data_IF_452508351516
#
_entry.id   IF_452508351516
#
_cell.length_a   1.000
_cell.length_b   1.000
_cell.length_c   1.000
_cell.angle_alpha   90.00
_cell.angle_beta   90.00
_cell.angle_gamma   90.00
#
_symmetry.space_group_name_H-M   'P 1'
#
loop_
_entity.id
_entity.type
_entity.pdbx_description
1 polymer ?
#
# COMPACT_ATOMS: atom_id res chain seq x y z
N UNK A 1 2.55 8.98 -13.50
CA UNK A 1 1.99 9.46 -14.41
C UNK A 1 3.03 10.34 -15.51
N UNK A 2 2.51 10.82 -16.72
CA UNK A 2 2.74 11.59 -17.88
C UNK A 2 2.72 12.83 -18.21
N UNK A 3 2.99 12.82 -19.27
CA UNK A 3 2.48 13.94 -19.88
C UNK A 3 0.82 13.76 -20.11
N UNK A 4 0.50 13.12 -19.97
CA UNK A 4 -1.07 12.42 -20.23
C UNK A 4 -1.78 13.24 -18.61
N UNK A 5 -1.35 13.59 -17.63
CA UNK A 5 -1.53 13.71 -16.37
C UNK A 5 -2.41 12.54 -16.13
N UNK A 6 -3.53 12.56 -14.97
CA UNK A 6 -3.83 11.67 -14.89
C UNK A 6 -5.26 10.63 -14.74
N UNK A 7 -5.81 11.22 -16.95
CA UNK A 7 -6.25 10.47 -17.63
C UNK A 7 -6.04 8.94 -17.28
N UNK A 8 -6.82 8.25 -17.56
CA UNK A 8 -6.67 6.54 -17.34
C UNK A 8 -7.24 6.50 -19.05
N UNK A 9 -5.77 6.32 -19.87
CA UNK A 9 -5.66 5.52 -20.79
C UNK A 9 -5.44 4.02 -20.81
N UNK A 10 -5.76 3.06 -21.53
CA UNK A 10 -5.37 1.72 -21.42
C UNK A 10 -4.26 1.59 -22.23
N UNK A 11 -3.98 2.28 -23.50
CA UNK A 11 -2.35 1.93 -24.43
C UNK A 11 -1.32 2.06 -23.41
N UNK A 12 -1.50 3.82 -22.71
CA UNK A 12 -0.51 4.07 -22.20
C UNK A 12 0.23 3.40 -21.20
N UNK A 13 -0.68 3.11 -20.23
CA UNK A 13 -0.20 2.00 -19.16
C UNK A 13 -0.14 0.51 -19.19
N UNK A 14 -0.77 0.01 -20.49
CA UNK A 14 -0.31 -1.31 -21.27
C UNK A 14 1.23 -0.99 -21.52
N UNK A 15 1.61 0.33 -22.08
CA UNK A 15 2.87 0.52 -22.17
C UNK A 15 4.12 0.31 -20.74
N UNK A 16 3.50 0.83 -19.68
CA UNK A 16 4.43 1.08 -18.56
C UNK A 16 4.43 -0.20 -17.76
N UNK A 17 2.99 -1.05 -17.76
CA UNK A 17 3.12 -2.08 -17.43
C UNK A 17 4.23 -3.36 -18.40
N UNK A 18 4.43 -3.36 -19.32
CA UNK A 18 5.07 -3.83 -20.46
C UNK A 18 6.56 -3.99 -19.98
N UNK A 19 6.87 -2.59 -19.97
CA UNK A 19 8.47 -2.17 -19.47
C UNK A 19 9.02 -2.53 -18.15
N UNK A 20 7.83 -2.75 -17.21
CA UNK A 20 8.16 -3.62 -15.71
C UNK A 20 8.58 -4.60 -15.95
N UNK A 21 7.58 -5.43 -16.85
CA UNK A 21 7.62 -6.79 -17.25
C UNK A 21 8.73 -7.29 -17.96
N UNK A 22 9.42 -6.46 -19.04
CA UNK A 22 10.93 -6.64 -19.78
C UNK A 22 11.70 -6.32 -18.48
N UNK A 23 11.79 -5.87 -17.55
CA UNK A 23 13.01 -5.12 -16.39
C UNK A 23 12.80 -6.35 -15.47
N UNK A 24 11.86 -7.09 -15.20
CA UNK A 24 11.51 -8.27 -14.69
C UNK A 24 10.55 -8.35 -13.61
N UNK A 25 9.84 -7.34 -13.54
CA UNK A 25 8.84 -7.27 -12.77
C UNK A 25 7.73 -8.11 -12.62
N UNK A 26 7.47 -8.80 -11.53
CA UNK A 26 6.44 -9.44 -11.62
C UNK A 26 5.33 -9.08 -10.31
N UNK A 27 5.51 -8.17 -10.02
CA UNK A 27 4.20 -7.72 -8.97
C UNK A 27 4.11 -6.21 -8.86
N UNK A 28 3.16 -5.18 -8.36
CA UNK A 28 3.28 -3.31 -8.67
C UNK A 28 2.36 -3.34 -7.18
N UNK A 29 2.83 -2.46 -6.63
CA UNK A 29 2.04 -2.35 -5.46
C UNK A 29 1.28 -0.66 -6.29
N UNK A 30 0.03 -0.74 -5.69
CA UNK A 30 -0.98 0.52 -6.33
C UNK A 30 -0.62 1.63 -5.54
N UNK A 31 0.10 2.30 -5.25
CA UNK A 31 0.32 3.70 -3.98
C UNK A 31 0.00 4.87 -4.89
N UNK A 32 -0.97 5.09 -3.61
CA UNK A 32 -1.34 4.58 -2.35
C UNK A 32 -3.18 4.94 -2.57
N UNK A 33 -3.28 4.14 -3.42
CA UNK A 33 -5.49 4.16 -3.63
C UNK A 33 -5.88 3.59 -4.38
N UNK A 34 -6.83 3.19 -4.60
CA UNK A 34 -7.60 2.00 -5.62
C UNK A 34 -6.91 2.01 -7.52
N UNK A 35 -6.63 1.04 -8.03
CA UNK A 35 -6.51 0.93 -8.96
C UNK A 35 -7.42 1.14 -10.29
N UNK A 36 -6.96 1.77 -11.91
CA UNK A 36 -8.03 1.86 -12.13
C UNK A 36 -7.72 0.74 -13.11
N UNK A 37 -9.63 0.83 -13.82
CA UNK A 37 -9.96 -0.81 -13.88
C UNK A 37 -8.60 -1.42 -14.98
N UNK A 38 -8.97 -0.06 -16.18
CA UNK A 38 -7.53 -0.48 -17.00
C UNK A 38 -6.24 -1.09 -16.07
N UNK A 39 -5.85 -0.65 -15.37
CA UNK A 39 -4.38 -1.23 -14.63
C UNK A 39 -4.75 -2.93 -14.42
N UNK A 40 -6.08 -3.27 -13.62
CA UNK A 40 -5.90 -4.48 -12.83
C UNK A 40 -6.37 -5.68 -14.31
N UNK A 41 -6.97 -5.09 -15.52
CA UNK A 41 -7.29 -5.79 -16.60
C UNK A 41 -6.34 -5.98 -17.10
N UNK A 42 -4.88 -5.17 -17.36
CA UNK A 42 -3.65 -5.24 -18.20
C UNK A 42 -2.71 -6.43 -16.98
N UNK A 43 -2.59 -5.99 -15.81
CA UNK A 43 -2.20 -6.80 -15.14
C UNK A 43 -2.63 -8.51 -15.10
N UNK A 44 -3.98 -8.79 -15.20
CA UNK A 44 -4.63 -9.96 -15.72
C UNK A 44 -3.95 -10.62 -16.83
N UNK A 45 -4.47 -9.58 -17.95
CA UNK A 45 -3.67 -10.01 -19.07
C UNK A 45 -2.09 -10.37 -19.22
N UNK A 46 -1.05 -9.60 -18.48
CA UNK A 46 0.06 -9.82 -18.87
C UNK A 46 0.96 -10.41 -17.51
N UNK A 47 0.22 -10.94 -16.58
CA UNK A 47 0.25 -11.86 -15.26
C UNK A 47 1.73 -10.99 -14.31
N UNK A 48 0.97 -10.15 -14.32
CA UNK A 48 1.79 -9.56 -12.85
C UNK A 48 0.14 -9.09 -11.91
N UNK A 49 1.77 -9.11 -10.81
CA UNK A 49 0.75 -9.32 -9.29
C UNK A 49 0.58 -7.87 -9.08
N UNK A 50 -0.73 -8.13 -8.04
CA UNK A 50 -1.18 -6.73 -7.72
C UNK A 50 -1.16 -6.38 -5.86
N UNK A 51 -0.56 -5.52 -5.09
CA UNK A 51 -0.95 -4.99 -4.10
C UNK A 51 -1.69 -3.86 -4.12
N UNK A 52 -3.18 -3.85 -4.06
CA UNK A 52 -4.22 -2.63 -3.73
C UNK A 52 -4.49 -2.11 -2.53
N UNK A 53 -4.27 -0.20 -2.97
CA UNK A 53 -3.69 0.11 -1.79
C UNK A 53 -5.36 0.80 -1.37
N UNK A 54 -5.71 0.74 -0.18
CA UNK A 54 -7.16 1.52 0.18
C UNK A 54 -6.49 3.05 0.18
N UNK A 55 -5.67 3.51 1.38
CA UNK A 55 -5.67 4.63 1.72
C UNK A 55 -4.37 4.63 2.57
N UNK A 56 -3.75 6.56 1.69
CA UNK A 56 -2.73 6.90 2.20
C UNK A 56 -2.76 8.08 4.02
N UNK A 57 -4.39 7.87 4.02
CA UNK A 57 -4.13 8.57 5.33
C UNK A 57 -5.48 7.71 6.17
N UNK A 58 -5.35 7.42 7.30
CA UNK A 58 -6.73 7.73 8.18
C UNK A 58 -7.35 8.68 8.65
N UNK A 59 -7.39 8.79 9.87
CA UNK A 59 -7.88 10.07 10.77
C UNK A 59 -7.27 11.04 11.23
N UNK A 60 -6.16 11.01 11.12
CA UNK A 60 -5.68 12.49 11.38
C UNK A 60 -4.82 13.21 10.48
N UNK A 61 -5.23 12.50 8.92
CA UNK A 61 -4.55 13.41 7.75
C UNK A 61 -2.73 13.42 7.95
N UNK A 62 -2.49 13.16 6.38
CA UNK A 62 -1.05 14.06 6.04
C UNK A 62 -1.09 15.21 5.22
N UNK A 63 -2.11 15.44 4.87
CA UNK A 63 -2.50 17.26 4.17
C UNK A 63 -4.17 17.77 4.68
N UNK A 64 -3.90 18.98 4.52
CA UNK A 64 -5.01 19.73 5.19
C UNK A 64 -6.47 19.03 4.23
N UNK A 65 -6.39 18.96 3.30
CA UNK A 65 -7.57 18.79 2.30
C UNK A 65 -7.77 16.90 1.77
N UNK A 66 -6.80 16.29 2.30
CA UNK A 66 -6.64 15.23 2.12
C UNK A 66 -7.69 14.36 1.98
N UNK A 67 -7.92 13.02 2.23
CA UNK A 67 -9.42 12.12 2.52
C UNK A 67 -9.63 12.05 4.00
N UNK A 68 -8.95 12.29 5.14
CA UNK A 68 -8.76 11.97 6.69
C UNK A 68 -10.21 12.74 7.04
N UNK A 69 -10.14 13.80 6.47
CA UNK A 69 -11.81 14.32 6.91
C UNK A 69 -12.91 13.81 6.48
N UNK A 70 -12.93 12.90 5.74
CA UNK A 70 -13.96 12.31 5.43
C UNK A 70 -13.87 10.79 5.89
N UNK A 71 -12.68 10.24 6.11
CA UNK A 71 -12.39 8.76 6.64
C UNK A 71 -13.31 8.43 7.77
N UNK A 72 -13.97 8.90 8.78
CA UNK A 72 -14.68 8.44 9.92
C UNK A 72 -16.20 9.28 9.72
N UNK A 73 -16.25 10.39 9.02
CA UNK A 73 -17.72 10.86 7.69
C UNK A 73 -18.37 9.98 7.72
N UNK A 74 -20.18 9.96 8.23
CA UNK A 74 -21.06 9.10 7.82
C UNK A 74 -21.25 9.35 6.03
N UNK A 75 -21.33 8.11 5.33
CA UNK A 75 -21.25 7.76 3.76
C UNK A 75 -22.38 8.02 3.82
N UNK A 76 -23.12 8.57 2.00
CA UNK A 76 -24.48 8.59 1.94
C UNK A 76 -25.01 7.30 1.39
N UNK A 77 -23.85 5.97 1.43
CA UNK A 77 -24.32 4.62 1.56
C UNK A 77 -24.79 3.85 2.84
N UNK A 78 -25.63 4.09 3.48
CA UNK A 78 -25.89 3.59 4.42
C UNK A 78 -25.52 3.65 5.84
N UNK A 79 -25.48 2.90 6.76
CA UNK A 79 -25.28 2.66 7.84
C UNK A 79 -23.63 2.51 8.11
N UNK A 80 -23.00 3.39 7.10
CA UNK A 80 -21.15 3.31 6.97
C UNK A 80 -20.58 4.56 7.02
N UNK A 81 -19.25 4.49 7.87
CA UNK A 81 -18.47 5.57 7.17
C UNK A 81 -17.82 5.28 6.18
N UNK A 82 -17.61 6.69 5.60
CA UNK A 82 -16.72 6.55 4.35
C UNK A 82 -15.21 5.79 4.29
N UNK A 83 -15.03 5.27 4.80
CA UNK A 83 -13.49 4.34 4.78
C UNK A 83 -13.93 3.04 5.04
N UNK A 84 -15.82 2.79 5.33
CA UNK A 84 -16.03 1.51 5.36
C UNK A 84 -16.28 1.39 3.94
N UNK A 85 -17.13 1.67 3.34
CA UNK A 85 -17.50 1.75 2.19
C UNK A 85 -16.64 1.61 1.20
N UNK A 86 -15.80 2.65 0.92
CA UNK A 86 -14.58 3.11 0.10
C UNK A 86 -13.90 1.61 0.22
N UNK A 87 -13.65 1.06 1.33
CA UNK A 87 -12.81 -0.21 1.42
C UNK A 87 -13.57 -1.17 1.06
N UNK A 88 -14.95 -1.44 1.16
CA UNK A 88 -15.70 -2.39 0.90
C UNK A 88 -16.17 -2.55 -0.61
N UNK A 89 -16.08 -1.28 -1.32
CA UNK A 89 -16.02 -1.13 -2.59
C UNK A 89 -14.76 -1.90 -3.23
N UNK A 90 -14.02 -1.27 -3.16
CA UNK A 90 -12.64 -2.02 -3.63
C UNK A 90 -12.05 -3.31 -3.51
N UNK A 91 -12.29 -3.42 -2.19
CA UNK A 91 -12.19 -5.40 -2.34
C UNK A 91 -13.54 -5.59 -3.37
N UNK A 92 -14.80 -5.73 -2.96
CA UNK A 92 -16.04 -5.65 -3.56
C UNK A 92 -15.52 -6.06 -5.24
N UNK A 93 -15.11 -4.69 -5.99
CA UNK A 93 -14.85 -4.99 -7.11
C UNK A 93 -13.68 -5.68 -7.66
N UNK A 94 -12.56 -5.75 -7.00
CA UNK A 94 -11.27 -6.69 -7.18
C UNK A 94 -11.22 -7.98 -7.18
N UNK A 95 -12.33 -8.19 -6.20
CA UNK A 95 -12.27 -10.05 -5.43
C UNK A 95 -12.25 -10.69 -6.44
N UNK A 96 -12.61 -10.70 -7.10
CA UNK A 96 -12.48 -11.94 -8.73
C UNK A 96 -11.28 -11.65 -9.67
N UNK A 97 -10.55 -10.25 -9.84
CA UNK A 97 -9.13 -10.60 -10.87
C UNK A 97 -8.24 -11.28 -10.01
N UNK A 98 -7.58 -12.16 -11.07
CA UNK A 98 -6.54 -12.71 -10.71
C UNK A 98 -4.95 -12.08 -10.51
N UNK A 99 -4.37 -11.17 -10.72
CA UNK A 99 -3.81 -10.59 -10.43
C UNK A 99 -3.75 -9.56 -9.09
N UNK A 100 -4.62 -9.47 -8.51
CA UNK A 100 -4.72 -9.02 -7.14
C UNK A 100 -4.55 -10.12 -6.21
N UNK A 101 -3.21 -10.02 -5.62
CA UNK A 101 -2.85 -10.90 -4.15
C UNK A 101 -3.04 -10.39 -2.40
N UNK A 102 -3.03 -9.02 -2.54
CA UNK A 102 -3.07 -8.47 -1.25
C UNK A 102 -3.71 -7.12 -1.25
N UNK A 103 -4.76 -7.10 -0.20
CA UNK A 103 -5.13 -5.74 0.24
C UNK A 103 -4.82 -5.14 0.97
N UNK A 104 -3.89 -3.76 0.78
CA UNK A 104 -3.04 -2.47 1.57
C UNK A 104 -4.36 -1.93 2.74
N UNK A 105 -4.68 -1.60 3.59
CA UNK A 105 -5.24 -0.97 4.35
C UNK A 105 -4.65 0.38 5.12
N UNK A 106 -3.47 0.61 4.56
CA UNK A 106 -3.13 2.01 5.09
C UNK A 106 -1.27 2.21 4.18
N UNK A 107 -0.81 2.94 4.05
CA UNK A 107 0.49 3.84 4.06
C UNK A 107 1.08 4.39 4.85
N UNK A 108 2.12 4.43 5.83
CA UNK A 108 2.92 5.48 7.00
C UNK A 108 1.91 5.80 7.67
N UNK A 109 0.76 5.07 8.08
CA UNK A 109 0.20 5.73 9.08
C UNK A 109 0.31 5.94 10.27
N UNK A 110 0.12 7.49 10.53
CA UNK A 110 1.45 7.70 12.21
C UNK A 110 0.15 7.26 12.75
N UNK A 111 -1.11 7.79 12.84
CA UNK A 111 -1.78 6.95 13.62
C UNK A 111 -1.87 5.84 14.26
N UNK A 112 -0.90 4.44 13.57
CA UNK A 112 -0.51 3.19 14.40
C UNK A 112 -0.12 3.04 15.06
N UNK A 113 0.62 4.16 15.95
CA UNK A 113 1.25 4.59 17.25
C UNK A 113 0.63 5.05 18.18
N UNK A 114 -1.14 5.16 18.13
CA UNK A 114 -1.90 5.32 18.95
C UNK A 114 -3.33 4.71 19.08
N UNK A 115 -3.55 4.54 20.34
CA UNK A 115 -4.85 2.66 20.49
C UNK A 115 -6.04 3.17 19.66
N UNK A 116 -6.24 4.39 19.23
CA UNK A 116 -7.73 4.32 18.27
C UNK A 116 -6.79 3.87 17.15
N UNK A 117 -5.70 3.87 16.97
CA UNK A 117 -5.14 3.41 15.47
C UNK A 117 -5.61 1.94 15.04
N UNK A 118 -5.23 1.05 16.49
CA UNK A 118 -5.64 -0.13 16.69
C UNK A 118 -7.05 -0.85 16.14
N UNK A 119 -7.58 -0.24 17.09
CA UNK A 119 -9.33 -0.12 16.84
C UNK A 119 -9.42 -0.10 15.11
N UNK A 120 -9.03 0.99 14.84
CA UNK A 120 -9.25 1.26 13.10
C UNK A 120 -8.73 0.43 12.47
N UNK A 121 -7.69 -0.58 12.68
CA UNK A 121 -6.84 -1.25 12.12
C UNK A 121 -7.70 -2.67 11.98
N UNK A 122 -8.08 -2.78 13.16
CA UNK A 122 -8.87 -4.46 13.68
C UNK A 122 -10.89 -4.10 12.48
N UNK A 123 -10.75 -2.74 12.71
CA UNK A 123 -12.32 -2.30 12.05
C UNK A 123 -11.78 -2.77 10.56
N UNK A 124 -10.52 -2.08 9.97
CA UNK A 124 -10.92 -2.04 8.33
C UNK A 124 -10.15 -3.59 7.94
N UNK A 125 -9.80 -4.64 8.99
CA UNK A 125 -9.37 -5.86 8.19
C UNK A 125 -10.90 -6.62 8.42
N UNK A 126 -11.60 -6.34 9.37
CA UNK A 126 -13.08 -6.85 9.10
C UNK A 126 -13.69 -6.03 8.32
N UNK A 127 -13.84 -5.51 7.78
CA UNK A 127 -14.61 -4.66 6.73
C UNK A 127 -14.08 -5.54 5.32
N UNK A 128 -12.71 -5.65 5.37
CA UNK A 128 -12.31 -6.13 3.87
C UNK A 128 -12.76 -7.75 4.02
N UNK A 129 -12.78 -8.80 5.27
CA UNK A 129 -12.76 -10.08 5.45
C UNK A 129 -13.78 -10.28 5.36
N UNK A 130 -14.70 -9.45 5.74
CA UNK A 130 -16.47 -9.36 4.98
C UNK A 130 -16.90 -9.70 3.69
N UNK A 131 -16.27 -9.69 2.72
CA UNK A 131 -15.75 -9.30 1.34
C UNK A 131 -15.02 -10.24 0.84
N UNK A 132 -13.74 -10.42 1.19
CA UNK A 132 -12.66 -11.21 0.04
C UNK A 132 -11.77 -11.83 1.55
N UNK A 133 -12.06 -13.18 1.79
CA UNK A 133 -11.76 -13.99 3.09
C UNK A 133 -10.31 -14.74 2.48
N UNK A 134 -10.27 -15.39 1.54
CA UNK A 134 -8.60 -16.12 0.85
C UNK A 134 -7.32 -15.16 0.42
N UNK A 135 -7.58 -13.65 0.01
CA UNK A 135 -6.54 -12.80 0.19
C UNK A 135 -5.45 -12.25 1.42
N UNK A 136 -4.57 -11.85 1.80
CA UNK A 136 -4.00 -11.81 2.81
C UNK A 136 -4.22 -9.98 2.57
N UNK A 137 -4.86 -9.16 3.84
CA UNK A 137 -4.57 -7.58 4.25
C UNK A 137 -3.55 -7.74 4.41
N UNK A 138 -2.95 -6.66 4.29
CA UNK A 138 -1.25 -5.92 4.80
C UNK A 138 -1.57 -4.28 5.09
N UNK A 139 -0.47 -3.89 5.84
CA UNK A 139 -0.52 -2.34 6.05
C UNK A 139 1.17 -2.47 5.44
N UNK A 140 1.16 -1.04 5.30
CA UNK A 140 2.83 -0.59 5.01
C UNK A 140 3.71 0.60 6.03
N UNK A 141 4.17 -0.06 7.23
CA UNK A 141 4.59 0.73 7.87
C UNK A 141 5.93 1.07 8.23
N UNK A 142 6.30 2.02 8.10
CA UNK A 142 7.53 2.98 8.73
C UNK A 142 7.97 2.85 9.81
N UNK A 143 7.53 3.05 10.79
CA UNK A 143 7.66 3.07 12.08
C UNK A 143 8.41 1.72 12.87
N UNK A 144 8.31 1.02 12.10
CA UNK A 144 9.06 -0.56 12.05
C UNK A 144 10.68 -0.24 11.99
N UNK A 145 10.87 0.65 10.77
CA UNK A 145 12.75 1.32 10.89
C UNK A 145 13.16 2.02 11.93
N UNK A 146 12.29 2.36 12.57
CA UNK A 146 12.58 3.36 14.10
C UNK A 146 12.15 2.96 15.44
N UNK A 147 12.24 1.32 14.87
CA UNK A 147 12.00 0.77 16.36
C UNK A 147 10.71 0.23 16.88
N UNK A 148 9.76 0.44 16.22
CA UNK A 148 8.13 0.29 16.22
C UNK A 148 7.79 0.54 17.22
N UNK A 149 7.52 -0.11 18.08
CA UNK A 149 6.39 0.57 19.78
C UNK A 149 5.21 0.04 19.27
N UNK A 150 3.84 1.10 19.59
CA UNK A 150 2.78 0.78 19.44
C UNK A 150 1.99 0.11 17.94
N UNK A 151 2.81 0.56 16.84
CA UNK A 151 2.30 0.13 15.72
C UNK A 151 2.68 -1.19 15.20
N UNK A 152 3.08 -1.83 16.23
CA UNK A 152 3.77 -3.71 16.11
C UNK A 152 2.19 -4.14 16.30
N UNK A 153 1.11 -3.89 17.39
CA UNK A 153 -0.16 -4.11 17.64
C UNK A 153 -0.91 -4.05 16.47
N UNK A 154 -0.74 -2.56 15.42
CA UNK A 154 -0.94 -2.81 14.01
C UNK A 154 -0.98 -3.71 13.46
N UNK A 155 0.37 -3.59 13.48
CA UNK A 155 1.09 -4.76 12.46
C UNK A 155 0.64 -6.37 12.42
N UNK A 156 0.53 -6.62 13.65
CA UNK A 156 -0.08 -7.87 14.27
C UNK A 156 -1.73 -8.55 13.85
N UNK A 157 -2.34 -7.17 13.65
CA UNK A 157 -3.76 -7.32 13.41
C UNK A 157 -3.69 -7.99 11.50
N UNK A 158 -2.81 -7.34 10.87
CA UNK A 158 -3.12 -7.91 9.36
C UNK A 158 -2.41 -9.17 9.23
N UNK A 159 -2.42 -10.23 8.13
CA UNK A 159 -1.95 -11.00 7.63
C UNK A 159 -0.61 -11.01 6.86
N UNK A 160 -0.25 -10.30 6.29
CA UNK A 160 1.36 -10.11 6.14
C UNK A 160 1.25 -8.56 6.54
N UNK A 161 3.16 -8.38 6.86
CA UNK A 161 3.50 -7.07 7.44
C UNK A 161 4.45 -6.65 6.00
N UNK A 162 4.02 -5.42 5.82
CA UNK A 162 4.74 -4.51 5.17
C UNK A 162 5.65 -3.59 5.99
N UNK A 163 6.87 -3.80 5.87
CA UNK A 163 7.96 -2.62 5.96
C UNK A 163 8.68 -1.78 4.76
N UNK A 164 7.98 -0.79 5.35
CA UNK A 164 8.77 0.06 4.63
C UNK A 164 10.66 1.15 5.16
N UNK A 165 11.18 0.80 4.17
CA UNK A 165 12.73 1.47 4.36
C UNK A 165 13.26 0.75 5.93
N UNK A 166 13.04 -0.94 6.13
CA UNK A 166 13.53 -1.26 7.67
C UNK A 166 14.31 -2.68 6.97
N UNK A 167 14.41 -2.33 6.01
CA UNK A 167 15.59 -3.92 5.88
C UNK A 167 16.77 -4.46 6.96
N UNK A 168 17.24 -3.50 7.66
CA UNK A 168 17.82 -3.36 8.73
C UNK A 168 16.80 -4.08 10.05
N UNK A 169 15.88 -4.34 9.77
CA UNK A 169 15.09 -4.73 11.57
C UNK A 169 14.78 -5.79 11.04
N UNK A 170 14.73 -6.44 9.89
CA UNK A 170 13.87 -8.07 9.36
C UNK A 170 14.24 -8.91 10.27
N UNK A 171 15.46 -9.15 10.54
CA UNK A 171 15.76 -10.18 11.24
C UNK A 171 15.25 -10.31 12.78
N UNK A 172 15.30 -9.10 13.25
CA UNK A 172 15.10 -9.01 14.85
C UNK A 172 13.18 -8.84 14.72
N UNK A 173 12.77 -8.26 13.31
CA UNK A 173 11.01 -8.07 13.58
C UNK A 173 10.92 -10.31 13.41
N UNK A 174 11.35 -10.29 12.49
CA UNK A 174 11.65 -12.46 12.11
C UNK A 174 11.64 -13.01 13.70
N UNK A 175 12.72 -12.66 13.97
CA UNK A 175 13.01 -13.62 15.51
C UNK A 175 11.90 -13.31 16.15
N UNK A 176 11.03 -12.27 16.65
CA UNK A 176 10.80 -11.53 17.69
C UNK A 176 9.12 -12.09 17.27
N UNK A 177 8.86 -11.51 15.84
CA UNK A 177 7.32 -12.16 15.81
C UNK A 177 7.67 -13.63 14.42
N UNK A 178 7.89 -14.90 15.04
CA UNK A 178 8.10 -15.74 14.14
C UNK A 178 7.17 -16.47 12.91
N UNK A 179 5.92 -15.99 13.12
CA UNK A 179 4.64 -16.08 12.57
C UNK A 179 4.37 -14.92 11.51
N UNK A 180 4.98 -14.03 11.60
CA UNK A 180 4.65 -12.83 10.89
C UNK A 180 5.07 -12.98 9.03
N UNK A 181 4.19 -12.69 7.96
CA UNK A 181 4.77 -12.98 6.65
C UNK A 181 5.11 -11.76 6.40
N UNK A 182 6.66 -11.01 6.26
CA UNK A 182 7.10 -9.99 5.97
C UNK A 182 7.55 -9.85 4.82
N UNK A 183 7.17 -8.76 4.19
CA UNK A 183 7.84 -8.14 2.84
C UNK A 183 8.15 -6.77 2.89
N UNK A 184 8.92 -6.44 1.90
CA UNK A 184 9.06 -5.40 1.95
C UNK A 184 8.29 -3.84 0.98
N UNK A 185 7.34 -3.25 1.36
CA UNK A 185 6.55 -2.18 0.78
C UNK A 185 6.74 -1.18 0.17
N UNK A 186 7.82 -0.54 0.95
CA UNK A 186 8.12 0.26 0.10
C UNK A 186 9.81 0.34 0.43
N UNK A 187 11.05 0.19 -0.97
CA UNK A 187 12.30 0.18 -0.60
C UNK A 187 12.85 0.99 -1.43
N UNK A 188 14.42 1.04 -1.34
CA UNK A 188 15.48 2.00 -1.90
C UNK A 188 15.32 3.72 -1.69
N UNK A 189 14.04 3.78 -2.00
CA UNK A 189 13.99 5.19 -2.50
C UNK A 189 15.53 5.84 -3.49
N UNK A 190 16.23 5.48 -3.88
CA UNK A 190 16.95 5.86 -4.96
C UNK A 190 16.87 6.92 -6.25
N UNK A 191 17.26 8.23 -5.87
CA UNK A 191 16.79 9.17 -6.57
C UNK A 191 18.16 9.37 -7.95
N UNK A 192 17.50 9.56 -9.02
CA UNK A 192 18.18 9.31 -10.12
C UNK A 192 17.73 10.00 -11.65
N UNK A 193 18.83 10.59 -12.15
CA UNK A 193 18.09 11.55 -13.55
C UNK A 193 18.89 10.69 -14.81
N UNK A 194 18.18 10.75 -15.69
CA UNK A 194 18.74 9.60 -17.15
C UNK A 194 19.69 10.58 -18.23
N UNK A 195 20.63 9.99 -17.45
CA UNK A 195 22.20 10.69 -18.92
C UNK A 195 22.93 11.18 -17.64
N UNK A 196 22.63 11.35 -16.40
CA UNK A 196 23.60 12.12 -15.79
C UNK A 196 24.13 10.67 -14.60
N UNK A 197 25.82 11.23 -14.44
CA UNK A 197 26.53 10.79 -13.87
C UNK A 197 27.32 11.64 -13.36
N UNK A 198 27.28 12.27 -12.08
CA UNK A 198 27.75 13.07 -10.99
C UNK A 198 28.21 11.87 -10.20
N UNK A 199 29.54 12.65 -9.83
CA UNK A 199 30.25 11.92 -8.51
C UNK A 199 30.61 10.53 -8.45
N UNK A 200 30.83 9.76 -8.99
CA UNK A 200 30.68 7.86 -9.80
C UNK A 200 31.38 7.16 -8.31
N UNK A 201 32.50 8.49 -8.32
CA UNK A 201 33.04 7.81 -6.52
C UNK A 201 32.77 8.05 -5.16
N UNK A 202 31.67 8.67 -5.29
CA UNK A 202 30.64 8.85 -3.72
C UNK A 202 29.32 7.88 -3.89
N UNK A 203 28.68 7.52 -3.02
CA UNK A 203 27.52 6.95 -2.68
C UNK A 203 26.79 8.05 -2.04
N UNK A 204 26.12 9.14 -3.20
CA UNK A 204 25.04 10.17 -2.67
C UNK A 204 23.93 9.83 -1.46
N UNK A 205 24.51 9.92 -0.08
CA UNK A 205 23.86 10.12 1.20
C UNK A 205 22.88 11.73 1.03
N UNK A 206 21.75 11.34 0.57
CA UNK A 206 21.39 12.91 -0.06
C UNK A 206 21.49 13.86 1.43
N UNK A 207 21.74 15.16 0.53
CA UNK A 207 21.71 16.42 1.23
C UNK A 207 20.66 16.14 2.46
N UNK A 208 20.88 15.80 3.65
CA UNK A 208 19.43 16.13 4.49
C UNK A 208 19.83 17.52 5.07
#
# INVERSE_FOLDING_TARGET
QGSLGAVDNKTSIRRQVKKLKEMGVNSIRVTHNPASQHLIDICNEEGILLVEEAFDTWYGGKNPYDYARFFEQKSIHGDMTWAEYDLKQMVNRGKNDPSIMMWSLGNEIWETSESKGLEVAKNLQMWAKEIDTPRPTTTAEIQLAFGGGACENVSSTVDAVGFNYAEHEYDKYKEKYPDWIIYGSETSSAVRSRGVYAHPEKIGIGDN
#
